data_IF_879443621367
#
_entry.id   IF_879443621367
#
_cell.length_a   1.000
_cell.length_b   1.000
_cell.length_c   1.000
_cell.angle_alpha   90.00
_cell.angle_beta   90.00
_cell.angle_gamma   90.00
#
_symmetry.space_group_name_H-M   'P 1'
#
loop_
_entity.id
_entity.type
_entity.pdbx_description
1 polymer ?
#
# COMPACT_ATOMS: atom_id res chain seq x y z
N UNK A 1 -62.72 8.01 22.46
CA UNK A 1 -62.07 7.41 21.00
C UNK A 1 -61.64 5.42 21.30
N UNK A 2 -62.33 5.36 19.92
CA UNK A 2 -62.53 3.89 20.05
C UNK A 2 -61.46 3.11 19.34
N UNK A 3 -61.34 2.38 20.17
CA UNK A 3 -60.30 1.33 20.40
C UNK A 3 -59.44 1.02 19.12
N UNK A 4 -60.53 0.98 17.93
CA UNK A 4 -59.86 0.89 16.71
C UNK A 4 -58.97 1.93 15.76
N UNK A 5 -59.53 3.26 16.38
CA UNK A 5 -58.48 4.62 16.48
C UNK A 5 -57.60 3.90 16.77
N UNK A 6 -57.48 3.83 17.89
CA UNK A 6 -55.79 3.50 19.22
C UNK A 6 -55.02 2.46 18.15
N UNK A 7 -55.80 1.41 18.08
CA UNK A 7 -55.18 0.32 17.23
C UNK A 7 -54.43 0.76 16.09
N UNK A 8 -55.37 1.58 15.18
CA UNK A 8 -54.87 2.21 13.82
C UNK A 8 -53.58 3.42 14.08
N UNK A 9 -53.33 4.02 15.03
CA UNK A 9 -52.63 4.77 15.31
C UNK A 9 -50.98 4.15 15.72
N UNK A 10 -51.57 3.01 16.73
CA UNK A 10 -50.41 2.41 16.81
C UNK A 10 -49.75 1.85 15.60
N UNK A 11 -50.76 0.95 14.66
CA UNK A 11 -49.81 0.25 13.50
C UNK A 11 -49.43 1.43 12.45
N UNK A 12 -49.82 2.72 12.87
CA UNK A 12 -49.15 3.32 11.43
C UNK A 12 -47.40 3.77 12.40
N UNK A 13 -47.89 4.18 13.22
CA UNK A 13 -46.50 4.31 14.15
C UNK A 13 -45.39 3.76 14.02
N UNK A 14 -45.92 2.25 14.51
CA UNK A 14 -45.16 0.87 14.19
C UNK A 14 -44.29 1.12 12.32
N UNK A 15 -45.40 1.31 11.61
CA UNK A 15 -44.84 1.31 10.10
C UNK A 15 -44.23 2.20 9.82
N UNK A 16 -43.98 3.32 10.46
CA UNK A 16 -43.54 5.05 10.20
C UNK A 16 -42.18 4.70 10.75
N UNK A 17 -41.82 4.19 11.94
CA UNK A 17 -40.76 3.50 12.56
C UNK A 17 -39.92 2.34 11.69
N UNK A 18 -40.40 1.45 11.29
CA UNK A 18 -39.83 0.51 10.76
C UNK A 18 -39.43 1.28 9.22
N UNK A 19 -40.41 2.10 8.24
CA UNK A 19 -39.59 2.70 7.45
C UNK A 19 -38.38 3.87 7.80
N UNK A 20 -38.54 4.22 8.47
CA UNK A 20 -37.60 5.29 9.42
C UNK A 20 -36.65 4.31 9.27
N UNK A 21 -36.33 3.61 10.08
CA UNK A 21 -35.34 2.42 10.38
C UNK A 21 -34.71 1.80 8.78
N UNK A 22 -35.97 1.54 7.98
CA UNK A 22 -35.16 1.13 6.55
C UNK A 22 -34.41 2.08 5.52
N UNK A 23 -35.16 3.25 5.69
CA UNK A 23 -34.37 4.43 4.95
C UNK A 23 -33.59 5.13 5.30
N UNK A 24 -32.96 4.97 6.12
CA UNK A 24 -32.14 5.95 6.58
C UNK A 24 -30.40 5.24 6.80
N UNK A 25 -30.71 4.20 6.88
CA UNK A 25 -29.17 3.13 7.43
C UNK A 25 -29.44 2.89 5.51
N UNK A 26 -30.45 2.36 4.59
CA UNK A 26 -29.96 1.99 3.03
C UNK A 26 -29.29 2.60 2.29
N UNK A 27 -29.60 3.97 2.55
CA UNK A 27 -28.82 4.79 0.79
C UNK A 27 -27.25 5.33 0.97
N UNK A 28 -26.96 5.48 2.98
CA UNK A 28 -25.60 5.90 3.14
C UNK A 28 -24.56 5.03 3.31
N UNK A 29 -25.39 3.58 3.82
CA UNK A 29 -24.85 2.98 4.40
C UNK A 29 -24.40 2.06 2.48
N UNK A 30 -24.94 2.38 1.76
CA UNK A 30 -24.86 1.62 0.70
C UNK A 30 -23.86 2.64 -0.23
N UNK A 31 -23.70 3.93 -0.35
CA UNK A 31 -22.66 4.99 -0.79
C UNK A 31 -21.32 4.34 0.40
N UNK A 32 -21.57 4.32 1.52
CA UNK A 32 -19.97 3.88 2.34
C UNK A 32 -19.71 2.74 1.82
N UNK A 33 -20.16 1.50 1.44
CA UNK A 33 -19.92 0.44 1.28
C UNK A 33 -19.28 0.39 -0.53
N UNK A 34 -19.98 1.04 -1.08
CA UNK A 34 -19.26 1.52 -2.65
C UNK A 34 -17.84 2.77 -2.46
N UNK A 35 -17.54 3.44 -1.27
CA UNK A 35 -16.65 4.04 -1.46
C UNK A 35 -15.73 3.14 -0.90
N UNK A 36 -15.77 2.29 0.39
CA UNK A 36 -14.87 1.53 0.62
C UNK A 36 -14.31 0.11 -0.35
N UNK A 37 -15.97 -0.14 -0.88
CA UNK A 37 -15.09 -1.03 -2.22
C UNK A 37 -13.82 -0.28 -3.41
N UNK A 38 -13.99 0.87 -3.64
CA UNK A 38 -13.37 1.96 -4.70
C UNK A 38 -12.23 1.68 -3.86
N UNK A 39 -11.98 2.25 -2.76
CA UNK A 39 -10.88 2.59 -2.01
C UNK A 39 -9.62 1.05 -1.77
N UNK A 40 -10.76 0.13 -1.61
CA UNK A 40 -10.08 -1.19 -1.40
C UNK A 40 -9.81 -1.81 -2.80
N UNK A 41 -10.60 -1.61 -3.70
CA UNK A 41 -10.01 -1.96 -5.02
C UNK A 41 -8.69 -1.26 -5.79
N UNK A 42 -8.65 0.07 -5.38
CA UNK A 42 -7.60 1.05 -6.17
C UNK A 42 -6.22 -0.11 -5.00
N UNK A 43 -6.19 0.13 -3.62
CA UNK A 43 -5.07 -0.89 -2.74
C UNK A 43 -4.76 -2.05 -3.43
N UNK A 44 -5.80 -2.53 -3.92
CA UNK A 44 -5.54 -4.02 -4.77
C UNK A 44 -5.11 -3.51 -6.10
N UNK A 45 -5.26 -3.10 -6.94
CA UNK A 45 -4.61 -2.68 -8.07
C UNK A 45 -3.22 -1.82 -8.06
N UNK A 46 -2.85 -0.90 -6.80
CA UNK A 46 -1.67 -0.22 -6.55
C UNK A 46 -0.46 -2.12 -6.22
N UNK A 47 -1.09 -2.51 -5.38
CA UNK A 47 -0.53 -3.68 -5.15
C UNK A 47 0.03 -4.81 -6.32
N UNK A 48 -1.10 -4.87 -7.05
CA UNK A 48 -0.60 -5.68 -8.44
C UNK A 48 0.35 -5.04 -9.06
N UNK A 49 0.56 -4.22 -9.28
CA UNK A 49 1.21 -3.29 -10.27
C UNK A 49 2.67 -3.50 -9.58
N UNK A 50 2.86 -3.33 -8.16
CA UNK A 50 4.16 -3.18 -7.38
C UNK A 50 4.87 -5.10 -7.71
N UNK A 51 3.79 -5.66 -7.41
CA UNK A 51 4.42 -7.32 -7.83
C UNK A 51 4.78 -7.33 -9.05
N UNK A 52 3.87 -6.56 -10.18
CA UNK A 52 4.53 -7.02 -11.45
C UNK A 52 5.63 -6.54 -11.87
N UNK A 53 6.02 -5.09 -10.98
CA UNK A 53 7.28 -4.70 -10.92
C UNK A 53 8.23 -5.07 -10.48
N UNK A 54 8.33 -5.82 -9.70
CA UNK A 54 9.14 -6.70 -8.62
C UNK A 54 9.66 -7.83 -9.17
N UNK A 55 8.31 -8.98 -9.84
CA UNK A 55 8.15 -9.83 -10.72
C UNK A 55 9.27 -9.78 -11.89
N UNK A 56 9.49 -8.50 -12.81
CA UNK A 56 10.09 -8.05 -13.76
C UNK A 56 11.96 -7.97 -12.98
N UNK A 57 11.92 -7.58 -12.29
CA UNK A 57 12.98 -7.38 -11.46
C UNK A 57 14.03 -8.25 -11.37
N UNK A 58 13.42 -9.13 -10.53
CA UNK A 58 13.62 -10.47 -10.20
C UNK A 58 13.75 -11.35 -11.72
N UNK A 59 13.13 -11.40 -12.46
CA UNK A 59 13.46 -12.08 -13.65
C UNK A 59 14.67 -11.63 -14.83
N UNK A 60 14.85 -10.18 -14.49
CA UNK A 60 15.82 -9.76 -14.86
C UNK A 60 17.14 -9.64 -14.12
N UNK A 61 17.18 -9.85 -12.88
CA UNK A 61 17.92 -10.22 -12.08
C UNK A 61 18.22 -12.02 -12.68
N UNK A 62 17.26 -12.29 -12.79
CA UNK A 62 17.79 -14.00 -12.87
C UNK A 62 18.38 -14.24 -14.23
N UNK A 63 17.93 -13.63 -15.58
CA UNK A 63 17.86 -13.98 -16.58
C UNK A 63 19.03 -13.17 -17.49
N UNK A 64 19.26 -11.63 -17.05
CA UNK A 64 19.85 -10.91 -17.68
C UNK A 64 21.87 -10.97 -16.92
N UNK A 65 22.45 -10.93 -17.30
CA UNK A 65 24.05 -10.92 -16.60
C UNK A 65 24.58 -9.32 -16.56
N UNK A 66 23.86 -9.53 -17.45
CA UNK A 66 24.33 -6.79 -16.89
C UNK A 66 23.55 -6.80 -15.92
N UNK A 67 22.57 -7.32 -15.71
CA UNK A 67 21.55 -6.82 -14.24
C UNK A 67 22.25 -7.51 -13.13
N UNK A 68 22.59 -8.57 -12.86
CA UNK A 68 23.04 -9.55 -12.10
C UNK A 68 24.52 -8.72 -11.72
N UNK A 69 25.68 -8.72 -12.80
CA UNK A 69 26.93 -7.65 -12.24
C UNK A 69 26.63 -6.56 -11.99
N UNK A 70 25.89 -5.47 -12.08
CA UNK A 70 25.30 -4.64 -11.71
C UNK A 70 24.79 -4.37 -10.43
N UNK A 71 24.22 -5.56 -9.89
CA UNK A 71 23.83 -5.77 -9.24
C UNK A 71 24.98 -6.31 -7.76
N UNK A 72 25.60 -6.81 -8.21
CA UNK A 72 26.67 -7.46 -7.49
C UNK A 72 27.77 -6.68 -7.25
N UNK A 73 27.91 -5.71 -8.02
CA UNK A 73 28.89 -4.19 -8.40
C UNK A 73 28.05 -3.45 -6.70
N UNK A 74 26.99 -3.10 -7.06
CA UNK A 74 26.55 -2.10 -6.27
C UNK A 74 26.04 -2.55 -4.80
N UNK A 75 25.38 -3.68 -5.48
CA UNK A 75 25.00 -3.71 -3.57
C UNK A 75 26.11 -4.77 -2.41
N UNK A 76 26.95 -5.29 -3.22
CA UNK A 76 27.20 -6.33 -2.60
C UNK A 76 28.85 -5.86 -2.92
N UNK A 77 29.60 -4.86 -3.56
CA UNK A 77 31.05 -4.37 -4.14
C UNK A 77 32.13 -5.48 -4.56
N UNK A 78 31.19 -6.54 -5.57
CA UNK A 78 31.67 -7.93 -6.10
C UNK A 78 32.49 -7.01 -7.23
N UNK A 79 33.93 -7.85 -7.62
CA UNK A 79 34.70 -7.60 -8.58
C UNK A 79 34.76 -8.90 -9.08
N UNK A 80 35.04 -8.69 -10.55
CA UNK A 80 34.98 -10.31 -11.27
C UNK A 80 36.76 -10.28 -11.08
N UNK A 81 36.97 -11.47 -11.11
CA UNK A 81 38.34 -12.48 -11.00
C UNK A 81 39.28 -11.13 -12.29
N UNK A 82 40.17 -10.71 -11.73
CA UNK A 82 41.48 -9.59 -12.53
C UNK A 82 41.17 -8.26 -12.57
N UNK A 83 40.06 -8.21 -11.82
CA UNK A 83 40.02 -6.42 -11.73
C UNK A 83 40.38 -6.11 -10.82
N UNK A 84 40.68 -4.73 -10.33
CA UNK A 84 41.92 -3.58 -9.35
C UNK A 84 40.36 -2.95 -8.95
N UNK A 85 39.67 -2.95 -7.23
CA UNK A 85 39.06 -2.10 -7.46
C UNK A 85 40.01 -0.64 -5.97
N UNK A 86 39.73 0.51 -7.10
CA UNK A 86 40.55 1.74 -6.68
C UNK A 86 39.13 2.15 -5.40
N UNK A 87 39.94 2.64 -4.00
CA UNK A 87 38.96 3.04 -3.20
C UNK A 87 39.66 4.34 -3.08
N UNK A 88 38.95 5.35 -3.30
CA UNK A 88 39.04 6.97 -3.01
C UNK A 88 39.00 6.87 -1.47
N UNK A 89 39.58 7.23 -0.60
CA UNK A 89 39.92 8.04 0.62
C UNK A 89 40.24 9.53 0.81
N UNK A 90 39.17 9.84 1.71
CA UNK A 90 39.90 11.37 1.79
C UNK A 90 41.15 11.28 2.48
N UNK A 91 42.41 12.41 2.46
CA UNK A 91 42.89 12.43 3.24
C UNK A 91 42.58 13.07 4.62
N UNK A 92 42.53 11.81 5.85
CA UNK A 92 42.52 13.12 7.07
C UNK A 92 43.51 13.83 7.12
N UNK A 93 43.26 15.27 7.35
CA UNK A 93 43.94 16.09 7.67
C UNK A 93 44.77 15.85 8.94
N UNK A 94 46.36 15.61 8.52
CA UNK A 94 47.09 14.82 9.80
C UNK A 94 47.72 16.22 10.00
N UNK A 95 46.67 16.98 10.52
CA UNK A 95 47.11 18.44 11.58
C UNK A 95 47.31 17.76 13.27
N UNK A 96 48.62 17.28 13.65
CA UNK A 96 48.94 16.84 14.75
C UNK A 96 50.28 15.77 15.16
N UNK A 97 50.77 16.83 15.67
CA UNK A 97 52.10 16.60 16.64
C UNK A 97 53.55 15.37 16.04
N UNK A 98 54.14 15.90 15.18
CA UNK A 98 55.65 15.56 15.11
C UNK A 98 55.93 15.89 16.86
N UNK A 99 57.38 15.34 17.27
CA UNK A 99 57.47 15.30 18.23
C UNK A 99 58.48 16.32 18.80
N UNK A 100 58.11 16.22 20.06
CA UNK A 100 59.18 17.47 20.71
C UNK A 100 60.82 17.30 20.97
#
# INVERSE_FOLDING_TARGET
MTRAQLAGLAAALVLAALAFQAGEYSTVDWLTLRRQLAEERRTVRDLEVELDSLERLAHALETDPAAQERAAREQFGMIRRGEILYRVVPQLDSGGSGPK
#
